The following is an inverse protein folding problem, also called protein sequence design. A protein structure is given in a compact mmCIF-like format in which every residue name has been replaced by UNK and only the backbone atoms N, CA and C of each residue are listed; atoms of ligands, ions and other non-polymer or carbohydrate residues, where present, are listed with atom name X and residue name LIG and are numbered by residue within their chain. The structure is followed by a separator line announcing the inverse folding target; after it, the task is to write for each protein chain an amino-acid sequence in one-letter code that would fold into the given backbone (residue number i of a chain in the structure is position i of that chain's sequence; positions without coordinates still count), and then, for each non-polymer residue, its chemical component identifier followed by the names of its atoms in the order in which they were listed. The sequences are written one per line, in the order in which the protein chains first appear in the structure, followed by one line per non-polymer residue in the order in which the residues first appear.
data_IF_857865243116
#
_entry.id   IF_857865243116
#
_cell.length_a   1.000
_cell.length_b   1.000
_cell.length_c   1.000
_cell.angle_alpha   90.00
_cell.angle_beta   90.00
_cell.angle_gamma   90.00
#
_symmetry.space_group_name_H-M   'P 1'
#
loop_
_entity.id
_entity.type
_entity.pdbx_description
1 polymer ?
#
# COMPACT_ATOMS: atom_id res chain seq x y z
N UNK A 1 -25.50 9.58 -7.17
CA UNK A 1 -25.76 10.63 -5.85
C UNK A 1 -25.60 9.74 -4.88
N UNK A 2 -25.19 9.13 -4.01
CA UNK A 2 -24.71 9.04 -3.00
C UNK A 2 -23.34 9.55 -2.31
N UNK A 3 -23.67 11.08 -1.59
CA UNK A 3 -23.02 11.93 -1.19
C UNK A 3 -22.13 11.24 -0.06
N UNK A 4 -21.20 11.06 0.40
CA UNK A 4 -20.65 10.35 1.38
C UNK A 4 -20.34 11.97 2.37
N UNK A 5 -20.90 12.40 3.01
CA UNK A 5 -20.72 13.67 3.92
C UNK A 5 -19.99 13.38 5.04
N UNK A 6 -18.94 13.90 4.81
CA UNK A 6 -17.74 14.81 5.90
C UNK A 6 -18.68 14.87 6.64
N UNK A 7 -18.78 14.27 7.72
CA UNK A 7 -18.62 14.48 9.29
C UNK A 7 -17.30 14.14 10.11
N UNK A 8 -16.99 15.45 10.67
CA UNK A 8 -16.13 15.78 11.52
C UNK A 8 -15.89 14.61 12.78
N UNK A 9 -17.11 14.39 12.99
CA UNK A 9 -17.08 13.23 13.95
C UNK A 9 -17.33 12.06 13.78
N UNK A 10 -16.24 11.01 13.46
CA UNK A 10 -16.59 9.75 13.03
C UNK A 10 -16.35 8.94 15.02
N UNK A 11 -17.43 7.82 14.80
CA UNK A 11 -17.61 7.55 16.11
C UNK A 11 -16.46 7.02 17.81
N UNK A 12 -17.27 7.27 18.53
CA UNK A 12 -16.30 7.39 19.83
C UNK A 12 -15.82 5.97 19.85
N UNK A 13 -16.41 4.72 19.21
CA UNK A 13 -15.64 3.24 19.15
C UNK A 13 -13.98 3.11 19.08
N UNK A 14 -13.93 3.83 17.74
CA UNK A 14 -12.00 3.75 17.09
C UNK A 14 -12.37 4.17 15.93
N UNK A 15 -11.60 4.75 14.91
CA UNK A 15 -10.80 5.67 13.80
C UNK A 15 -9.51 4.65 13.69
N UNK A 16 -9.24 4.68 12.09
CA UNK A 16 -7.68 5.01 11.78
C UNK A 16 -7.86 6.34 11.18
N UNK A 17 -6.76 7.76 11.69
CA UNK A 17 -6.28 8.62 11.12
C UNK A 17 -5.92 7.98 10.26
N UNK A 18 -5.65 8.90 9.50
CA UNK A 18 -5.37 8.99 8.01
C UNK A 18 -4.43 10.57 8.02
N UNK A 19 -2.83 10.87 8.49
CA UNK A 19 -2.33 12.48 7.62
C UNK A 19 -2.22 12.73 6.23
N UNK A 20 -2.83 12.84 5.45
CA UNK A 20 -2.19 13.32 4.20
C UNK A 20 -1.27 14.06 4.14
N UNK A 21 -0.93 15.07 4.90
CA UNK A 21 0.12 15.61 5.11
C UNK A 21 1.59 15.30 5.09
N UNK A 22 1.59 13.82 5.75
CA UNK A 22 2.78 12.95 6.31
C UNK A 22 2.82 12.28 5.22
N UNK A 23 1.77 11.97 4.22
CA UNK A 23 1.69 11.36 2.97
C UNK A 23 2.44 11.60 1.67
N UNK A 24 1.81 12.79 1.79
CA UNK A 24 2.11 14.15 0.72
C UNK A 24 4.20 14.11 0.79
N UNK A 25 4.25 14.50 2.63
CA UNK A 25 6.10 14.39 3.16
C UNK A 25 6.96 13.18 2.28
N UNK A 26 6.28 11.96 2.66
CA UNK A 26 7.06 10.59 2.22
C UNK A 26 7.00 10.64 0.84
N UNK A 27 5.80 11.14 0.14
CA UNK A 27 5.99 11.21 -1.51
C UNK A 27 7.09 12.09 -1.98
N UNK A 28 7.55 13.27 -1.56
CA UNK A 28 8.36 14.25 -1.73
C UNK A 28 10.13 13.45 -1.41
N UNK A 29 10.09 13.02 -0.16
CA UNK A 29 11.48 12.40 0.62
C UNK A 29 11.37 11.11 -0.74
N UNK A 30 10.74 10.34 -1.23
CA UNK A 30 11.00 9.44 -2.11
C UNK A 30 11.45 9.58 -3.31
N UNK A 31 10.84 10.81 -3.80
CA UNK A 31 11.22 11.65 -5.13
C UNK A 31 12.76 11.91 -5.24
N UNK A 32 12.91 12.48 -3.96
CA UNK A 32 14.68 12.50 -2.96
C UNK A 32 15.58 11.20 -3.38
N UNK A 33 14.96 10.38 -3.09
CA UNK A 33 15.91 9.54 -2.95
C UNK A 33 15.73 8.41 -4.29
N UNK A 34 15.01 9.80 -5.22
CA UNK A 34 14.94 8.69 -7.00
C UNK A 34 14.89 9.85 -7.79
N UNK A 35 15.80 11.01 -7.81
CA UNK A 35 15.97 12.04 -8.92
C UNK A 35 15.23 12.10 -10.19
N UNK A 36 16.25 11.33 -10.81
CA UNK A 36 15.84 10.34 -12.10
C UNK A 36 14.84 10.11 -12.40
N UNK A 37 14.29 9.25 -11.50
CA UNK A 37 13.03 8.43 -12.27
C UNK A 37 11.79 9.15 -11.80
N UNK A 38 10.69 8.86 -12.27
CA UNK A 38 8.99 9.25 -12.02
C UNK A 38 9.25 7.92 -10.61
N UNK A 39 8.05 8.87 -10.62
CA UNK A 39 6.94 7.96 -9.37
C UNK A 39 5.86 7.32 -9.53
N UNK A 40 6.00 6.19 -8.85
CA UNK A 40 4.30 5.00 -9.28
C UNK A 40 4.00 5.00 -7.67
N UNK A 41 2.88 5.56 -7.30
CA UNK A 41 2.35 5.36 -6.05
C UNK A 41 1.89 4.49 -5.87
N UNK A 42 2.08 2.89 -5.19
CA UNK A 42 1.49 1.70 -5.53
C UNK A 42 0.50 2.24 -4.11
N UNK A 43 -1.27 2.33 -5.00
CA UNK A 43 -2.39 2.53 -3.69
C UNK A 43 -3.43 1.12 -4.07
N UNK A 44 -2.88 0.12 -4.37
CA UNK A 44 -3.27 -1.34 -4.18
C UNK A 44 -4.03 -1.46 -2.52
N UNK A 45 -4.90 -2.34 -3.06
CA UNK A 45 -5.55 -2.81 -1.13
C UNK A 45 -6.04 -1.72 -0.53
N UNK A 46 -6.85 -0.65 -1.25
CA UNK A 46 -7.51 0.13 -0.39
C UNK A 46 -6.18 1.32 0.08
N UNK A 47 -4.89 1.58 -0.37
CA UNK A 47 -3.78 2.08 -0.28
C UNK A 47 -2.98 1.36 1.18
N UNK A 48 -3.01 0.23 0.75
CA UNK A 48 -2.42 -0.66 2.16
C UNK A 48 -3.31 -0.57 3.17
N UNK A 49 -4.87 -0.64 3.17
CA UNK A 49 -5.77 0.35 4.40
C UNK A 49 -5.81 1.21 4.66
N UNK A 50 -5.12 2.14 3.98
CA UNK A 50 -5.70 4.08 4.12
C UNK A 50 -6.83 4.60 3.38
N UNK A 51 -7.07 3.87 2.61
CA UNK A 51 -8.03 5.05 1.52
C UNK A 51 -7.57 5.13 0.35
N UNK A 52 -8.21 4.15 -0.62
CA UNK A 52 -7.61 4.26 -2.54
C UNK A 52 -7.38 6.07 -2.60
N UNK A 53 -8.67 6.46 -2.93
CA UNK A 53 -8.50 7.38 -3.52
C UNK A 53 -8.19 8.95 -2.71
N UNK A 54 -7.78 8.95 -1.46
CA UNK A 54 -7.55 10.26 -0.75
C UNK A 54 -6.13 10.00 -0.88
N UNK A 55 -5.79 8.74 -0.98
CA UNK A 55 -4.21 8.70 -0.69
C UNK A 55 -3.80 8.76 -2.18
N UNK A 56 -4.35 8.45 -3.21
CA UNK A 56 -3.65 8.61 -4.79
C UNK A 56 -3.85 10.06 -5.73
N UNK A 57 -4.97 10.96 -4.94
CA UNK A 57 -4.93 12.52 -4.64
C UNK A 57 -3.81 12.98 -4.68
N UNK A 58 -3.38 12.50 -2.90
CA UNK A 58 -2.43 13.57 -2.49
C UNK A 58 -1.00 13.32 -2.55
N UNK A 59 -0.77 11.54 -3.25
CA UNK A 59 0.50 11.40 -3.90
C UNK A 59 0.68 11.96 -4.81
N UNK A 60 -0.40 12.21 -5.77
CA UNK A 60 -0.18 12.97 -7.32
C UNK A 60 0.19 14.68 -7.01
N UNK A 61 -0.86 14.95 -6.09
CA UNK A 61 -0.64 16.70 -5.25
C UNK A 61 1.10 17.01 -4.82
N UNK A 62 1.86 15.71 -4.42
CA UNK A 62 3.05 15.40 -4.11
C UNK A 62 4.03 15.02 -5.61
N UNK A 63 3.43 15.00 -6.39
CA UNK A 63 4.72 14.62 -7.59
C UNK A 63 4.48 13.67 -7.81
N UNK A 64 3.76 12.89 -7.48
CA UNK A 64 3.77 10.85 -8.21
C UNK A 64 2.83 11.17 -9.76
N UNK A 65 3.28 11.00 -10.92
CA UNK A 65 3.08 10.81 -12.47
C UNK A 65 2.72 9.41 -12.47
N UNK A 66 2.42 8.44 -12.03
CA UNK A 66 1.90 7.08 -12.00
C UNK A 66 1.33 6.94 -11.10
N UNK A 67 -0.04 5.72 -10.88
CA UNK A 67 -0.47 5.10 -9.85
C UNK A 67 -0.20 3.64 -10.41
N UNK A 68 -0.48 2.72 -9.04
CA UNK A 68 -0.16 1.36 -9.42
C UNK A 68 -0.81 0.60 -8.48
N UNK A 69 -1.90 -0.26 -9.30
CA UNK A 69 -3.03 -0.90 -8.56
C UNK A 69 -2.71 -2.84 -8.50
N UNK A 70 -3.05 -3.10 -7.75
CA UNK A 70 -3.50 -4.87 -8.23
C UNK A 70 -4.07 -5.27 -9.02
N UNK A 71 -5.92 -5.04 -9.17
CA UNK A 71 -6.65 -5.49 -10.06
C UNK A 71 -7.26 -4.45 -10.79
N UNK A 72 -7.95 -4.73 -11.34
CA UNK A 72 -8.54 -4.03 -12.96
C UNK A 72 -9.68 -3.38 -11.84
N UNK A 73 -10.41 -3.95 -10.80
CA UNK A 73 -11.61 -3.18 -10.04
C UNK A 73 -11.18 -2.14 -9.23
N UNK A 74 -9.96 -1.95 -9.12
CA UNK A 74 -9.15 -1.16 -7.91
C UNK A 74 -8.83 -0.22 -9.08
N UNK A 75 -8.45 -0.13 -10.69
CA UNK A 75 -7.85 0.92 -11.26
C UNK A 75 -9.19 1.43 -11.95
N UNK A 76 -10.15 1.02 -11.95
CA UNK A 76 -11.46 1.24 -12.75
C UNK A 76 -11.77 2.36 -11.71
N UNK A 77 -12.22 1.83 -10.37
CA UNK A 77 -12.54 2.64 -9.45
C UNK A 77 -11.82 4.27 -9.40
N UNK A 78 -10.73 4.03 -9.00
CA UNK A 78 -9.30 5.11 -9.21
C UNK A 78 -10.06 6.11 -10.60
N UNK A 79 -9.99 5.49 -11.57
CA UNK A 79 -10.25 6.11 -13.10
C UNK A 79 -11.76 7.14 -13.05
N UNK A 80 -12.76 6.29 -12.54
CA UNK A 80 -14.05 6.92 -12.88
C UNK A 80 -14.10 7.33 -11.16
N UNK A 81 -13.42 7.21 -10.27
CA UNK A 81 -13.62 8.80 -8.98
C UNK A 81 -13.39 9.71 -9.32
N UNK A 82 -12.77 10.18 -10.99
CA UNK A 82 -12.64 11.61 -11.34
C UNK A 82 -10.79 12.40 -10.00
N UNK A 83 -10.68 11.39 -9.41
CA UNK A 83 -9.72 12.32 -7.81
C UNK A 83 -8.33 12.63 -8.41
N UNK A 84 -8.17 11.83 -9.80
CA UNK A 84 -6.54 12.21 -10.22
C UNK A 84 -6.87 12.53 -11.79
N UNK A 85 -6.22 13.62 -12.26
CA UNK A 85 -5.91 13.89 -13.66
C UNK A 85 -6.24 12.59 -14.68
N UNK A 86 -6.50 13.08 -15.78
CA UNK A 86 -6.61 11.66 -16.77
C UNK A 86 -4.91 12.06 -17.15
N UNK A 87 -3.91 12.68 -16.90
CA UNK A 87 -3.15 12.31 -17.75
C UNK A 87 -2.00 11.86 -16.97
N UNK A 88 -2.20 11.38 -15.65
CA UNK A 88 -1.98 10.50 -14.54
C UNK A 88 -2.00 9.22 -15.57
N UNK A 89 -0.78 8.63 -15.10
CA UNK A 89 -1.11 6.93 -15.78
C UNK A 89 -1.40 6.07 -14.59
N UNK A 90 -1.96 4.66 -14.94
CA UNK A 90 -2.24 4.06 -13.97
C UNK A 90 -1.99 2.32 -14.42
N UNK A 91 -1.16 1.52 -13.86
CA UNK A 91 -0.71 0.52 -14.14
C UNK A 91 -1.14 -0.50 -12.93
N UNK A 92 -2.22 -1.25 -13.91
CA UNK A 92 -3.06 -2.78 -13.43
C UNK A 92 -2.29 -3.90 -13.95
N UNK A 93 -1.41 -5.14 -12.56
CA UNK A 93 -0.78 -6.10 -13.19
C UNK A 93 -1.67 -7.67 -12.74
N UNK A 94 -2.42 -7.42 -11.95
CA UNK A 94 -3.19 -8.63 -11.68
C UNK A 94 -4.26 -8.85 -12.23
N UNK A 95 -4.28 -9.91 -13.28
CA UNK A 95 -5.29 -10.24 -14.07
C UNK A 95 -5.77 -11.83 -14.20
N UNK A 96 -6.96 -12.09 -14.48
CA UNK A 96 -7.27 -13.23 -14.58
C UNK A 96 -8.17 -13.50 -16.19
N UNK A 97 -7.99 -14.57 -16.66
CA UNK A 97 -8.36 -14.96 -17.49
C UNK A 97 -10.30 -13.90 -17.61
N UNK A 98 -10.84 -13.28 -18.69
CA UNK A 98 -12.02 -13.10 -18.76
C UNK A 98 -12.46 -11.59 -17.89
N UNK A 99 -11.32 -11.07 -17.21
CA UNK A 99 -11.27 -9.81 -16.97
C UNK A 99 -11.62 -8.75 -17.80
N UNK A 100 -12.07 -7.90 -17.18
CA UNK A 100 -12.45 -6.20 -17.73
C UNK A 100 -11.51 -5.45 -18.86
N UNK A 101 -11.10 -6.45 -19.76
CA UNK A 101 -10.36 -5.52 -20.89
C UNK A 101 -10.59 -4.51 -21.48
N UNK A 102 -11.66 -4.47 -21.92
CA UNK A 102 -12.12 -4.08 -22.83
C UNK A 102 -12.13 -2.54 -22.21
N UNK A 103 -12.87 -2.24 -20.63
CA UNK A 103 -12.77 -1.24 -19.89
C UNK A 103 -11.84 -0.69 -19.51
N UNK A 104 -10.95 -1.82 -19.43
CA UNK A 104 -9.63 -1.06 -19.35
C UNK A 104 -8.89 -0.23 -20.21
N UNK A 105 -9.17 -0.63 -21.35
CA UNK A 105 -8.36 -0.20 -22.53
C UNK A 105 -9.63 1.05 -23.15
N UNK A 106 -10.55 1.80 -22.77
CA UNK A 106 -11.19 2.21 -22.77
C UNK A 106 -10.89 3.38 -21.36
N UNK A 107 -10.51 2.95 -20.59
CA UNK A 107 -10.24 4.38 -19.53
C UNK A 107 -8.71 4.38 -19.19
N UNK A 108 -8.01 3.70 -20.17
CA UNK A 108 -6.85 4.28 -20.39
C UNK A 108 -5.92 3.77 -19.63
N UNK A 109 -6.19 3.13 -18.91
CA UNK A 109 -5.33 2.17 -17.87
C UNK A 109 -4.58 0.98 -18.56
N UNK A 110 -3.18 1.46 -18.16
CA UNK A 110 -2.04 0.74 -18.64
C UNK A 110 -1.81 -1.03 -18.05
N UNK A 111 -1.86 -1.99 -18.83
CA UNK A 111 -2.14 -3.06 -18.60
C UNK A 111 -0.89 -4.28 -18.46
N UNK A 112 -1.01 -5.03 -17.08
CA UNK A 112 0.90 -5.99 -17.33
C UNK A 112 0.55 -6.99 -17.58
N UNK A 113 1.29 -7.41 -18.83
CA UNK A 113 1.12 -9.03 -19.43
C UNK A 113 2.37 -9.85 -18.65
N UNK A 114 1.81 -10.78 -18.78
CA UNK A 114 2.92 -11.74 -18.27
C UNK A 114 3.06 -12.96 -19.10
N UNK A 115 2.02 -13.27 -20.16
CA UNK A 115 1.84 -14.54 -20.59
C UNK A 115 1.15 -14.10 -21.68
N UNK A 116 1.03 -14.92 -22.99
CA UNK A 116 0.46 -15.22 -24.29
C UNK A 116 -0.98 -15.13 -24.09
N UNK A 117 -1.44 -15.30 -23.10
CA UNK A 117 -2.82 -15.70 -22.72
C UNK A 117 -3.51 -14.06 -23.00
N UNK A 118 -2.62 -13.37 -21.88
CA UNK A 118 -3.38 -11.56 -21.76
C UNK A 118 -3.36 -11.04 -22.97
N UNK A 119 -2.22 -11.41 -23.59
CA UNK A 119 -2.24 -10.64 -24.82
C UNK A 119 -3.26 -10.65 -25.86
N UNK A 120 -3.23 -12.45 -26.41
CA UNK A 120 -4.81 -12.94 -26.86
C UNK A 120 -5.94 -11.76 -26.36
N UNK A 121 -6.13 -11.95 -25.05
CA UNK A 121 -7.31 -10.99 -24.65
C UNK A 121 -7.42 -9.64 -24.78
N UNK A 122 -6.49 -8.96 -24.17
CA UNK A 122 -5.85 -7.61 -24.40
C UNK A 122 -5.73 -6.63 -26.38
N UNK A 123 -5.82 -7.81 -26.73
CA UNK A 123 -5.70 -7.62 -28.27
C UNK A 123 -7.14 -7.71 -28.94
N UNK A 124 -7.87 -9.06 -27.98
CA UNK A 124 -9.48 -8.65 -28.81
C UNK A 124 -10.13 -7.68 -28.49
N UNK A 125 -9.84 -6.79 -26.77
CA UNK A 125 -10.74 -6.23 -26.26
C UNK A 125 -10.30 -4.86 -26.79
N UNK A 126 -8.43 -4.57 -27.43
CA UNK A 126 -8.36 -3.31 -28.24
C UNK A 126 -9.53 -2.99 -29.81
N UNK A 127 -9.59 -3.96 -30.05
CA UNK A 127 -10.43 -4.02 -31.21
C UNK A 127 -11.76 -3.32 -31.27
N UNK A 128 -12.49 -4.14 -29.93
CA UNK A 128 -13.75 -4.11 -29.43
C UNK A 128 -13.78 -2.62 -29.32
N UNK A 129 -12.83 -2.10 -28.29
CA UNK A 129 -12.38 -0.57 -27.99
C UNK A 129 -12.12 0.44 -28.93
N UNK A 130 -11.65 0.20 -30.22
CA UNK A 130 -11.59 0.56 -31.04
C UNK A 130 -9.87 1.47 -30.88
N UNK A 131 -9.50 1.33 -29.73
CA UNK A 131 -8.26 1.90 -29.60
C UNK A 131 -7.06 0.92 -29.26
N UNK A 132 -6.00 1.18 -29.35
CA UNK A 132 -4.86 0.29 -28.79
C UNK A 132 -4.27 0.55 -27.51
N UNK A 133 -4.83 -0.59 -26.94
CA UNK A 133 -4.48 -0.96 -25.50
C UNK A 133 -2.15 -0.55 -25.17
N UNK A 134 -2.59 -0.01 -23.47
CA UNK A 134 -1.39 0.45 -23.27
C UNK A 134 -0.92 -0.86 -22.53
N UNK A 135 -0.18 -1.62 -23.18
CA UNK A 135 0.63 -2.66 -22.15
C UNK A 135 2.24 -2.90 -21.72
N UNK A 136 2.47 -3.55 -20.70
CA UNK A 136 3.67 -3.21 -20.03
C UNK A 136 4.16 -5.11 -19.96
N UNK A 137 5.02 -5.26 -20.35
CA UNK A 137 5.62 -6.37 -20.31
C UNK A 137 6.35 -7.00 -19.16
N UNK A 138 5.92 -7.65 -18.60
CA UNK A 138 6.32 -8.01 -16.76
C UNK A 138 7.58 -8.96 -17.45
N UNK A 139 8.82 -9.05 -16.89
CA UNK A 139 9.77 -9.79 -16.76
C UNK A 139 9.84 -10.50 -15.52
N UNK A 140 9.97 -12.18 -15.66
CA UNK A 140 9.87 -12.68 -14.17
C UNK A 140 12.10 -12.80 -13.89
N UNK A 141 12.03 -12.31 -13.22
CA UNK A 141 13.80 -12.35 -13.02
C UNK A 141 14.44 -13.52 -12.44
N UNK A 142 13.09 -13.83 -11.39
CA UNK A 142 13.52 -15.01 -10.16
C UNK A 142 12.93 -14.71 -9.20
N UNK A 143 12.08 -13.91 -9.13
CA UNK A 143 11.22 -13.94 -7.92
C UNK A 143 9.70 -15.19 -7.93
N UNK A 144 9.46 -15.79 -9.16
CA UNK A 144 9.14 -17.13 -9.25
C UNK A 144 7.23 -17.08 -9.32
N UNK A 145 6.64 -15.51 -9.13
CA UNK A 145 5.16 -15.28 -8.73
C UNK A 145 4.49 -14.87 -10.18
N UNK A 146 4.70 -13.99 -10.85
CA UNK A 146 4.30 -13.97 -11.99
C UNK A 146 5.29 -12.77 -12.89
N UNK A 147 5.08 -12.76 -14.16
CA UNK A 147 5.89 -12.51 -15.08
C UNK A 147 6.41 -13.46 -16.11
N UNK A 148 6.74 -13.59 -17.53
CA UNK A 148 7.74 -14.31 -18.13
C UNK A 148 8.85 -14.57 -18.12
N UNK A 149 8.76 -15.54 -18.36
CA UNK A 149 10.19 -16.32 -17.41
C UNK A 149 11.34 -15.92 -19.07
N UNK A 150 12.66 -16.04 -18.91
CA UNK A 150 13.93 -15.81 -19.38
C UNK A 150 13.47 -17.02 -20.59
N UNK A 151 14.72 -16.64 -21.39
CA UNK A 151 14.56 -17.73 -22.95
C UNK A 151 13.44 -17.42 -23.87
N UNK A 152 12.92 -18.64 -24.18
CA UNK A 152 11.90 -18.67 -25.32
C UNK A 152 10.50 -18.05 -25.16
N UNK A 153 10.11 -18.51 -23.82
CA UNK A 153 8.62 -17.43 -23.48
C UNK A 153 8.48 -16.31 -23.64
N UNK A 154 9.93 -15.56 -23.09
CA UNK A 154 10.07 -13.47 -23.46
C UNK A 154 10.51 -13.89 -24.55
N UNK A 155 11.02 -14.37 -25.85
CA UNK A 155 11.31 -13.80 -27.13
C UNK A 155 9.75 -13.97 -27.70
N UNK A 156 9.15 -15.18 -27.60
CA UNK A 156 7.65 -15.13 -28.01
C UNK A 156 6.96 -13.73 -27.49
N UNK A 157 6.24 -13.81 -26.55
CA UNK A 157 5.99 -12.94 -25.97
C UNK A 157 6.48 -11.34 -26.52
N UNK A 158 7.73 -10.89 -26.52
CA UNK A 158 8.15 -9.59 -26.95
C UNK A 158 7.62 -9.77 -28.55
N UNK A 159 7.99 -10.99 -29.43
CA UNK A 159 7.78 -10.82 -31.05
C UNK A 159 5.96 -10.88 -31.00
N UNK A 160 5.44 -11.37 -30.53
CA UNK A 160 4.30 -11.26 -30.31
C UNK A 160 3.56 -9.69 -30.29
N UNK A 161 4.00 -9.14 -29.09
CA UNK A 161 3.65 -7.93 -28.53
C UNK A 161 4.12 -7.12 -29.63
N UNK A 162 5.30 -6.65 -30.37
CA UNK A 162 5.71 -6.34 -31.16
C UNK A 162 5.11 -5.76 -32.64
N UNK A 163 4.52 -7.49 -32.94
CA UNK A 163 3.71 -7.79 -33.93
C UNK A 163 1.96 -7.06 -34.08
N UNK A 164 1.96 -7.17 -32.67
CA UNK A 164 0.02 -6.24 -32.25
C UNK A 164 0.71 -5.23 -32.31
N UNK A 165 1.67 -4.61 -32.11
CA UNK A 165 1.91 -3.04 -31.90
C UNK A 165 2.15 -2.32 -33.48
N UNK A 166 2.94 -3.38 -34.60
CA UNK A 166 2.48 -2.81 -36.07
C UNK A 166 0.93 -3.07 -36.37
N UNK A 167 0.18 -3.44 -35.74
CA UNK A 167 -0.60 -3.78 -36.03
C UNK A 167 -2.06 -2.95 -35.69
N UNK A 168 -1.28 -1.72 -34.82
CA UNK A 168 -2.25 -0.75 -34.15
C UNK A 168 -2.83 -1.48 -32.86
N UNK A 169 -3.02 -2.41 -32.44
CA UNK A 169 -3.68 -2.85 -31.21
C UNK A 169 -3.16 -2.31 -30.05
N UNK A 170 -1.83 -2.65 -29.71
CA UNK A 170 -1.28 -2.22 -28.43
C UNK A 170 -0.20 -1.38 -28.92
N UNK A 171 0.13 -0.85 -27.58
CA UNK A 171 1.31 0.33 -27.05
C UNK A 171 2.11 -0.51 -26.25
N UNK A 172 3.32 -0.62 -26.63
CA UNK A 172 4.40 -1.57 -25.20
C UNK A 172 4.76 -0.34 -24.79
N UNK A 173 4.35 0.09 -23.56
CA UNK A 173 4.18 1.69 -22.83
C UNK A 173 5.18 1.17 -21.37
N UNK A 174 5.83 0.21 -21.24
CA UNK A 174 6.95 -0.43 -20.46
C UNK A 174 7.38 -1.74 -20.07
N UNK A 175 8.44 -1.95 -19.51
CA UNK A 175 9.31 -2.92 -19.30
C UNK A 175 9.80 -3.25 -17.86
N UNK A 176 9.41 -4.59 -16.99
CA UNK A 176 9.50 -4.16 -15.48
C UNK A 176 9.32 -5.75 -15.18
N UNK A 177 10.21 -5.69 -13.71
CA UNK A 177 9.93 -6.73 -13.33
C UNK A 177 9.96 -6.53 -11.47
N UNK A 178 10.26 -7.43 -10.44
CA UNK A 178 10.34 -7.12 -9.42
C UNK A 178 10.72 -7.81 -8.41
N UNK A 179 11.69 -7.36 -7.44
CA UNK A 179 13.10 -8.06 -6.76
C UNK A 179 12.27 -9.11 -5.60
N UNK A 180 12.84 -10.15 -5.37
CA UNK A 180 12.50 -11.35 -4.38
C UNK A 180 12.80 -10.39 -2.61
N UNK A 181 14.20 -10.17 -2.89
CA UNK A 181 15.10 -10.12 -1.55
C UNK A 181 15.51 -8.15 -1.58
N UNK A 182 15.01 -7.44 -2.06
CA UNK A 182 15.44 -6.14 -1.98
C UNK A 182 15.59 -5.51 -0.22
N UNK A 183 14.43 -5.88 0.42
CA UNK A 183 14.45 -5.93 2.44
C UNK A 183 15.72 -6.52 2.50
N UNK A 184 16.51 -7.12 2.01
CA UNK A 184 17.22 -8.03 2.59
C UNK A 184 18.97 -7.39 2.56
N UNK A 185 19.30 -6.83 2.85
CA UNK A 185 20.83 -6.08 2.03
C UNK A 185 22.06 -7.18 2.36
N UNK A 186 22.29 -6.79 0.67
CA UNK A 186 23.23 -7.79 0.50
C UNK A 186 23.00 -9.16 -0.06
N UNK A 187 21.63 -8.99 -0.34
CA UNK A 187 21.27 -10.32 -0.75
C UNK A 187 21.63 -10.93 -2.30
N UNK A 188 21.80 -12.10 -2.22
CA UNK A 188 23.06 -12.41 -3.44
C UNK A 188 22.11 -12.20 -5.13
N UNK A 189 20.62 -12.31 -4.90
CA UNK A 189 19.58 -12.43 -5.59
C UNK A 189 19.52 -11.07 -6.60
N UNK A 190 19.76 -10.07 -5.81
CA UNK A 190 19.50 -8.79 -5.85
C UNK A 190 20.12 -8.06 -6.90
N UNK A 191 21.63 -8.76 -7.22
CA UNK A 191 22.56 -7.92 -8.26
C UNK A 191 22.15 -9.03 -9.40
N UNK A 192 22.09 -10.52 -9.39
CA UNK A 192 21.68 -11.23 -10.19
C UNK A 192 20.19 -10.99 -10.69
N UNK A 193 19.19 -10.59 -10.40
CA UNK A 193 17.76 -10.23 -10.66
C UNK A 193 17.90 -9.16 -11.69
N UNK A 194 18.93 -8.07 -11.09
CA UNK A 194 19.28 -6.61 -11.55
C UNK A 194 20.08 -7.06 -13.22
N UNK A 195 20.57 -7.89 -13.32
CA UNK A 195 21.34 -7.71 -14.24
C UNK A 195 20.44 -8.80 -15.43
N UNK A 196 19.93 -9.95 -15.16
CA UNK A 196 18.65 -10.77 -16.17
C UNK A 196 17.58 -9.42 -16.42
N UNK A 197 17.56 -8.62 -15.42
CA UNK A 197 16.24 -7.34 -15.94
C UNK A 197 16.93 -6.77 -17.11
N UNK A 198 18.02 -6.02 -16.80
CA UNK A 198 18.93 -5.48 -17.79
C UNK A 198 19.05 -6.36 -19.56
N UNK A 199 19.41 -8.14 -19.10
CA UNK A 199 19.39 -8.31 -20.55
C UNK A 199 17.81 -8.55 -21.13
N UNK A 200 16.49 -9.04 -20.34
CA UNK A 200 15.87 -8.96 -20.59
C UNK A 200 15.62 -7.29 -21.27
N UNK A 201 15.13 -6.73 -20.85
CA UNK A 201 15.30 -5.22 -21.58
C UNK A 201 15.72 -4.64 -22.83
N UNK A 202 17.05 -5.17 -22.76
CA UNK A 202 18.11 -5.31 -23.84
C UNK A 202 17.56 -5.95 -25.45
N UNK A 203 16.84 -7.46 -24.50
CA UNK A 203 16.77 -8.16 -26.04
C UNK A 203 15.23 -7.54 -26.27
N UNK A 204 14.25 -7.05 -26.15
CA UNK A 204 13.23 -5.77 -26.35
C UNK A 204 13.94 -5.03 -27.03
N UNK A 205 14.17 -3.89 -26.27
CA UNK A 205 15.04 -2.88 -27.28
C UNK A 205 15.34 -2.86 -28.29
N UNK A 206 16.54 -4.12 -28.56
CA UNK A 206 17.07 -3.97 -29.67
C UNK A 206 15.73 -4.87 -30.96
N UNK A 207 15.24 -5.37 -30.25
CA UNK A 207 13.93 -5.90 -31.23
C UNK A 207 12.77 -4.85 -31.94
N UNK A 208 13.11 -3.69 -31.52
CA UNK A 208 12.08 -2.32 -31.43
C UNK A 208 11.43 -2.24 -30.61
N UNK A 209 11.26 -2.66 -29.73
CA UNK A 209 10.69 -1.88 -28.26
C UNK A 209 11.09 -0.55 -28.09
N UNK A 210 10.10 0.18 -27.87
CA UNK A 210 10.46 1.83 -27.34
C UNK A 210 9.36 2.24 -26.18
N UNK A 211 9.63 1.38 -24.92
CA UNK A 211 8.93 1.71 -23.88
C UNK A 211 8.93 3.16 -23.53
N UNK A 212 8.05 3.69 -23.17
CA UNK A 212 8.11 5.23 -21.93
C UNK A 212 8.59 4.63 -20.70
N UNK A 213 8.64 3.30 -20.13
CA UNK A 213 9.07 3.26 -19.09
C UNK A 213 9.81 1.87 -18.45
N UNK A 214 10.90 1.91 -17.78
CA UNK A 214 11.72 0.78 -17.64
C UNK A 214 11.52 0.72 -15.99
N UNK A 215 10.99 -0.17 -15.11
CA UNK A 215 10.82 -0.04 -13.77
C UNK A 215 11.02 -1.91 -13.17
N UNK A 216 11.93 -1.47 -12.45
CA UNK A 216 11.97 -2.78 -11.24
C UNK A 216 12.06 -2.59 -9.50
N UNK A 217 12.65 -1.05 -9.30
CA UNK A 217 12.18 -0.76 -7.83
C UNK A 217 10.89 -0.67 -7.37
N UNK A 218 10.87 -1.60 -5.73
CA UNK A 218 9.72 -1.94 -5.34
C UNK A 218 10.51 -0.24 -3.97
N UNK A 219 9.57 -0.01 -2.84
CA UNK A 219 10.10 0.68 -1.90
C UNK A 219 11.49 0.43 -1.36
N UNK A 220 12.02 -0.70 -1.26
CA UNK A 220 13.25 -0.87 -0.41
C UNK A 220 14.50 -0.60 -1.46
N UNK A 221 14.36 -1.18 -2.66
CA UNK A 221 15.35 -0.41 -3.54
C UNK A 221 15.37 0.25 -4.12
N UNK A 222 14.15 1.30 -3.62
CA UNK A 222 13.97 3.14 -4.35
C UNK A 222 14.47 3.44 -3.24
N UNK A 223 15.02 2.95 -2.06
CA UNK A 223 15.45 3.63 -0.92
C UNK A 223 16.76 3.45 -0.80
N UNK A 224 17.71 2.36 -1.47
CA UNK A 224 18.69 1.47 -1.37
C UNK A 224 19.85 1.33 -2.20
N UNK A 225 18.87 1.29 -3.70
CA UNK A 225 19.76 0.56 -5.24
C UNK A 225 19.31 1.89 -5.80
N UNK A 226 20.21 2.69 -6.30
CA UNK A 226 19.94 3.69 -7.30
C UNK A 226 20.23 3.14 -8.20
N UNK A 227 20.56 2.27 -8.63
CA UNK A 227 21.05 1.82 -10.20
C UNK A 227 20.08 0.82 -10.31
N UNK A 228 18.76 0.77 -9.73
CA UNK A 228 17.52 0.19 -9.74
C UNK A 228 16.42 0.84 -10.05
N UNK A 229 16.70 2.50 -10.53
CA UNK A 229 15.69 3.17 -10.39
C UNK A 229 15.37 3.55 -11.62
N UNK A 230 16.05 3.37 -12.94
CA UNK A 230 15.74 3.14 -14.07
C UNK A 230 14.66 4.66 -14.75
N UNK A 231 13.57 4.26 -15.63
CA UNK A 231 13.21 5.68 -15.46
C UNK A 231 11.64 5.46 -14.26
N UNK A 232 11.37 4.63 -13.29
CA UNK A 232 10.26 4.78 -12.92
C UNK A 232 10.61 3.83 -11.91
N UNK A 233 10.41 4.39 -10.63
CA UNK A 233 10.40 3.49 -9.18
C UNK A 233 8.95 3.46 -8.61
N UNK A 234 8.49 1.98 -8.08
CA UNK A 234 6.85 1.96 -7.65
C UNK A 234 6.63 1.55 -6.12
N UNK A 235 7.20 2.62 -4.92
CA UNK A 235 7.18 2.48 -3.79
C UNK A 235 5.61 2.62 -3.18
N UNK A 236 5.33 1.50 -2.56
CA UNK A 236 3.77 0.90 -1.84
C UNK A 236 4.05 1.18 -0.43
N UNK A 237 4.86 0.40 0.75
CA UNK A 237 4.63 0.85 2.34
C UNK A 237 5.58 2.18 2.76
N UNK A 238 6.67 2.38 1.83
CA UNK A 238 7.19 3.41 2.16
C UNK A 238 6.45 5.02 2.10
N UNK A 239 5.08 4.68 0.67
CA UNK A 239 4.52 6.06 1.01
C UNK A 239 3.49 6.41 2.12
N UNK A 240 3.21 5.12 3.11
CA UNK A 240 2.65 5.35 4.15
C UNK A 240 3.28 5.02 5.49
N UNK A 241 4.56 5.52 5.10
CA UNK A 241 6.25 5.93 6.33
C UNK A 241 6.21 4.61 7.21
N UNK A 242 5.77 3.51 6.70
CA UNK A 242 6.48 2.57 7.25
C UNK A 242 7.78 2.05 6.49
N UNK A 243 8.44 1.39 7.43
CA UNK A 243 9.92 0.89 6.49
C UNK A 243 9.71 -0.33 6.43
N UNK A 244 10.56 -0.79 4.94
CA UNK A 244 9.68 -2.34 3.96
C UNK A 244 10.53 -3.14 5.16
N UNK A 245 11.66 -3.17 5.87
CA UNK A 245 12.27 -4.11 6.94
C UNK A 245 12.71 -3.47 8.08
N UNK A 246 13.27 -3.95 9.47
CA UNK A 246 13.92 -3.70 10.39
C UNK A 246 14.90 -3.99 10.23
N UNK A 247 15.64 -4.26 8.87
CA UNK A 247 17.00 -4.63 8.61
C UNK A 247 17.78 -2.97 7.72
N UNK A 248 16.78 -2.53 7.14
CA UNK A 248 16.80 -0.96 6.21
C UNK A 248 17.43 0.03 7.04
N UNK A 249 16.48 -0.15 8.45
CA UNK A 249 16.38 0.82 9.19
C UNK A 249 14.59 1.38 9.46
N UNK A 250 14.90 2.36 10.36
CA UNK A 250 13.55 3.21 10.73
C UNK A 250 12.64 4.17 10.04
N UNK A 251 11.53 4.35 9.81
CA UNK A 251 11.08 5.64 8.98
C UNK A 251 12.24 6.64 8.75
N UNK A 252 12.29 7.36 10.05
CA UNK A 252 13.12 8.31 10.01
C UNK A 252 14.33 8.87 9.92
N UNK A 253 15.07 7.31 9.43
CA UNK A 253 16.16 7.69 8.41
C UNK A 253 16.02 7.40 7.04
N UNK A 254 15.27 7.10 6.50
CA UNK A 254 14.95 7.63 5.42
C UNK A 254 14.20 9.16 4.88
N UNK A 255 13.53 10.11 5.95
CA UNK A 255 12.69 10.81 6.14
C UNK A 255 11.22 10.51 6.10
N UNK A 256 11.13 9.35 6.24
CA UNK A 256 9.40 8.85 6.28
C UNK A 256 8.71 9.26 7.50
N UNK A 257 7.67 9.47 7.13
CA UNK A 257 6.39 8.86 8.44
C UNK A 257 5.10 8.58 8.57
N UNK A 258 5.11 7.65 9.41
CA UNK A 258 4.43 6.57 9.81
C UNK A 258 2.90 7.52 9.27
N UNK A 259 1.23 7.13 8.65
CA UNK A 259 0.90 7.99 7.78
C UNK A 259 -0.82 7.99 8.71
N UNK A 260 -0.72 6.32 9.54
CA UNK A 260 -1.95 5.59 9.86
C UNK A 260 -1.94 6.20 11.45
N UNK A 261 -2.62 6.14 12.21
CA UNK A 261 -3.00 6.32 13.52
C UNK A 261 -4.35 5.39 13.96
N UNK A 262 -4.02 4.33 14.67
CA UNK A 262 -5.26 3.38 14.95
C UNK A 262 -5.91 3.45 16.55
N UNK A 263 -6.86 4.13 16.73
CA UNK A 263 -7.09 4.66 17.83
C UNK A 263 -8.28 4.29 18.31
N UNK A 264 -8.63 4.24 19.68
CA UNK A 264 -10.38 3.64 19.90
C UNK A 264 -10.35 4.18 21.47
N UNK A 265 -11.81 4.49 22.25
CA UNK A 265 -12.01 4.96 23.13
C UNK A 265 -12.65 3.36 23.88
N UNK A 266 -11.97 3.42 25.62
CA UNK A 266 -12.14 2.43 26.53
C UNK A 266 -13.88 2.27 26.66
N UNK A 267 -14.16 1.40 26.16
CA UNK A 267 -15.62 1.05 26.31
C UNK A 267 -15.96 0.60 28.04
N UNK A 268 -15.54 0.10 28.52
CA UNK A 268 -15.74 -0.24 30.04
C UNK A 268 -13.99 -0.06 31.03
N UNK A 269 -14.26 0.68 32.09
CA UNK A 269 -13.11 0.74 33.29
C UNK A 269 -13.75 -0.21 34.38
N UNK A 270 -13.22 -1.29 34.79
CA UNK A 270 -13.62 -1.67 35.92
C UNK A 270 -12.56 -2.43 36.88
N UNK A 271 -12.78 -2.52 38.08
CA UNK A 271 -12.14 -2.92 39.27
C UNK A 271 -12.47 -4.58 39.29
N UNK A 272 -11.02 -5.75 39.25
CA UNK A 272 -11.78 -7.01 39.45
C UNK A 272 -10.61 -7.50 40.64
N UNK A 273 -10.92 -9.23 41.03
CA UNK A 273 -10.13 -9.24 42.28
C UNK A 273 -9.05 -10.08 41.78
N UNK A 274 -7.97 -10.30 42.80
CA UNK A 274 -6.82 -10.93 42.25
C UNK A 274 -7.67 -12.87 42.05
N UNK A 275 -6.55 -13.49 41.24
CA UNK A 275 -7.27 -14.64 40.37
C UNK A 275 -8.10 -14.61 39.40
N UNK A 276 -8.60 -13.38 39.15
CA UNK A 276 -9.53 -13.54 37.90
C UNK A 276 -9.08 -13.38 36.80
N UNK A 277 -9.49 -14.93 36.05
CA UNK A 277 -9.23 -15.11 34.52
C UNK A 277 -9.72 -14.33 33.78
N UNK A 278 -9.15 -14.01 32.55
CA UNK A 278 -9.41 -12.75 31.57
C UNK A 278 -9.47 -13.26 30.29
N UNK A 279 -10.65 -12.95 29.44
CA UNK A 279 -10.73 -13.79 28.10
C UNK A 279 -11.04 -14.99 27.84
N UNK A 280 -11.01 -15.49 26.49
CA UNK A 280 -11.45 -16.38 26.16
C UNK A 280 -10.27 -17.38 26.85
N UNK A 281 -10.64 -18.86 27.52
CA UNK A 281 -9.73 -19.91 27.78
C UNK A 281 -8.52 -19.03 28.91
N UNK A 282 -8.78 -17.93 29.68
CA UNK A 282 -8.48 -17.10 31.11
C UNK A 282 -7.06 -17.78 30.38
N UNK A 283 -5.87 -17.38 29.55
CA UNK A 283 -4.77 -17.72 29.63
C UNK A 283 -4.06 -16.11 30.00
N UNK A 284 -4.62 -15.21 30.88
CA UNK A 284 -4.67 -14.53 31.12
C UNK A 284 -5.46 -14.53 32.92
N UNK A 285 -4.94 -14.31 34.08
CA UNK A 285 -4.88 -13.98 35.22
C UNK A 285 -4.65 -13.17 35.91
N UNK A 286 -4.79 -12.29 36.59
CA UNK A 286 -4.99 -11.11 36.96
C UNK A 286 -3.87 -11.48 38.70
N UNK A 287 -3.10 -10.70 38.88
CA UNK A 287 -1.98 -11.31 39.75
C UNK A 287 -2.36 -10.63 41.41
N UNK A 288 -3.11 -9.66 41.25
CA UNK A 288 -3.79 -9.15 42.64
C UNK A 288 -5.03 -8.22 42.06
N UNK A 289 -5.90 -7.52 43.16
CA UNK A 289 -6.64 -6.71 42.52
C UNK A 289 -6.35 -5.74 42.07
N UNK A 290 -6.96 -5.66 40.65
CA UNK A 290 -6.41 -4.39 39.58
C UNK A 290 -7.71 -3.91 38.93
N UNK A 291 -7.56 -3.10 37.95
CA UNK A 291 -8.45 -2.53 36.68
C UNK A 291 -8.02 -2.81 35.47
N UNK A 292 -9.49 -3.23 34.92
CA UNK A 292 -9.59 -3.98 33.72
C UNK A 292 -9.67 -3.14 32.80
N UNK A 293 -9.49 -2.48 31.84
CA UNK A 293 -9.79 -1.64 30.89
C UNK A 293 -10.48 -2.30 29.52
N UNK A 294 -11.62 -2.70 28.31
CA UNK A 294 -11.67 -3.07 27.07
C UNK A 294 -11.53 -1.95 26.52
N UNK A 295 -10.90 -2.65 24.87
CA UNK A 295 -10.73 -1.86 24.32
C UNK A 295 -11.56 -2.53 23.06
N UNK A 296 -12.92 -1.64 22.38
CA UNK A 296 -13.97 -2.34 21.58
C UNK A 296 -13.22 -2.66 19.92
N UNK A 297 -12.11 -3.10 19.67
CA UNK A 297 -11.23 -3.55 18.25
C UNK A 297 -11.04 -5.11 18.48
N UNK A 298 -11.55 -5.69 17.49
CA UNK A 298 -10.70 -7.15 17.55
C UNK A 298 -10.75 -7.57 16.48
N UNK A 299 -10.41 -9.03 16.34
CA UNK A 299 -9.97 -9.68 14.93
C UNK A 299 -10.60 -9.40 13.59
N UNK A 300 -11.82 -9.13 13.86
CA UNK A 300 -12.97 -8.16 12.46
C UNK A 300 -12.63 -7.16 12.34
N UNK A 301 -11.94 -6.08 13.54
CA UNK A 301 -12.07 -4.98 12.57
C UNK A 301 -10.50 -4.38 12.60
N UNK A 302 -9.43 -6.25 12.76
CA UNK A 302 -8.04 -6.11 11.94
C UNK A 302 -7.32 -6.30 12.91
N UNK A 303 -7.92 -6.51 14.23
CA UNK A 303 -6.22 -6.47 15.52
C UNK A 303 -6.10 -8.33 15.17
N UNK A 304 -4.52 -8.23 14.59
CA UNK A 304 -4.16 -9.58 14.97
C UNK A 304 -4.36 -10.89 16.16
N UNK A 305 -5.02 -11.74 16.26
CA UNK A 305 -5.40 -12.58 17.30
C UNK A 305 -4.35 -13.74 17.58
N UNK A 306 -3.14 -13.50 16.97
CA UNK A 306 -1.77 -13.98 17.17
C UNK A 306 -1.32 -12.72 18.33
N UNK A 307 -1.19 -11.61 18.32
CA UNK A 307 -0.81 -10.86 19.39
C UNK A 307 -1.61 -10.85 20.72
N UNK A 308 -2.37 -12.05 20.93
CA UNK A 308 -3.04 -12.31 22.18
C UNK A 308 -1.62 -12.11 23.50
N UNK A 309 -2.18 -11.30 23.74
CA UNK A 309 -0.82 -11.46 25.20
C UNK A 309 0.24 -10.60 25.21
N UNK A 310 0.40 -9.90 23.98
CA UNK A 310 1.99 -8.77 23.83
C UNK A 310 1.28 -7.77 22.97
N UNK A 311 -0.05 -7.78 22.21
CA UNK A 311 0.01 -6.41 21.38
C UNK A 311 -0.49 -5.14 22.07
N UNK A 312 0.64 -4.16 22.43
CA UNK A 312 0.99 -3.06 22.77
C UNK A 312 -0.30 -2.42 22.80
N UNK A 313 -0.17 -1.45 23.91
CA UNK A 313 -1.65 -0.24 23.63
C UNK A 313 -1.20 1.10 24.54
N UNK A 314 -0.87 2.54 23.87
CA UNK A 314 -0.77 3.73 24.70
C UNK A 314 -2.22 3.67 25.08
N UNK A 315 -2.13 3.87 26.85
CA UNK A 315 -3.70 4.27 27.73
C UNK A 315 -3.03 5.03 28.41
N UNK A 316 -3.38 6.21 29.01
CA UNK A 316 -2.99 7.29 29.78
C UNK A 316 -1.65 7.64 29.65
N UNK A 317 -0.76 7.89 29.44
CA UNK A 317 0.76 7.55 28.76
C UNK A 317 1.44 6.42 29.06
N UNK A 318 0.88 5.58 29.20
CA UNK A 318 1.80 4.08 29.78
C UNK A 318 1.24 2.89 28.63
N UNK A 319 2.12 1.92 28.08
CA UNK A 319 2.30 0.96 27.62
C UNK A 319 1.32 -0.04 28.27
N UNK A 320 0.73 -0.76 27.80
CA UNK A 320 0.08 -1.80 28.29
C UNK A 320 0.45 -2.92 26.59
N UNK A 321 -0.46 -4.47 27.28
CA UNK A 321 -0.43 -5.15 26.75
C UNK A 321 -1.65 -5.81 26.57
N UNK A 322 -2.20 -6.53 25.65
CA UNK A 322 -3.23 -7.05 25.48
C UNK A 322 -3.27 -8.10 26.71
N UNK A 323 -4.43 -8.33 27.43
CA UNK A 323 -4.88 -9.34 28.52
C UNK A 323 -5.16 -10.66 28.26
N UNK A 324 -4.70 -11.72 27.83
CA UNK A 324 -5.43 -12.69 27.53
C UNK A 324 -5.80 -12.90 26.20
N UNK A 325 -6.83 -13.06 25.32
CA UNK A 325 -7.32 -13.57 23.86
C UNK A 325 -7.58 -12.50 23.50
N UNK A 326 -7.26 -11.43 22.11
CA UNK A 326 -8.21 -10.75 21.39
C UNK A 326 -9.10 -11.66 20.98
N UNK A 327 -10.60 -10.76 20.44
CA UNK A 327 -11.74 -11.37 20.54
C UNK A 327 -12.24 -11.12 19.01
N UNK A 328 -13.58 -11.33 18.81
CA UNK A 328 -13.82 -10.93 17.80
C UNK A 328 -13.94 -9.50 17.45
N UNK A 329 -14.42 -8.58 18.92
CA UNK A 329 -14.61 -7.01 18.17
C UNK A 329 -14.22 -6.38 19.67
N UNK A 330 -13.09 -7.11 20.36
CA UNK A 330 -13.03 -5.85 21.19
C UNK A 330 -11.61 -6.98 22.11
N UNK A 331 -10.64 -6.39 22.96
CA UNK A 331 -10.10 -7.18 23.31
C UNK A 331 -9.73 -6.54 25.09
N UNK A 332 -8.70 -6.68 25.92
CA UNK A 332 -9.11 -6.27 27.22
C UNK A 332 -7.44 -6.41 28.03
N UNK A 333 -7.33 -4.97 28.40
CA UNK A 333 -5.93 -4.49 28.75
C UNK A 333 -6.08 -4.47 30.81
N UNK A 334 -4.91 -5.01 30.96
CA UNK A 334 -4.60 -5.03 32.88
C UNK A 334 -3.91 -3.36 33.09
N UNK A 335 -4.98 -2.58 33.66
CA UNK A 335 -4.69 -1.22 33.80
C UNK A 335 -3.69 -0.92 35.23
N UNK A 336 -3.43 -2.00 35.59
CA UNK A 336 -2.56 -2.26 36.76
C UNK A 336 -2.91 -0.96 37.64
N UNK A 337 -3.99 -0.92 37.93
CA UNK A 337 -4.99 0.00 39.32
C UNK A 337 -5.01 1.36 38.53
N UNK A 338 -4.58 1.79 37.66
CA UNK A 338 -5.42 3.23 36.99
C UNK A 338 -6.62 2.76 36.89
N UNK A 339 -7.24 4.35 37.29
CA UNK A 339 -8.97 4.18 36.54
C UNK A 339 -8.96 5.51 35.40
N UNK A 340 -8.70 5.41 34.10
CA UNK A 340 -9.06 5.89 33.74
C UNK A 340 -10.36 5.82 33.47
N UNK A 341 -11.34 6.95 32.82
CA UNK A 341 -12.67 7.10 32.35
C UNK A 341 -13.00 6.57 31.46
N UNK A 342 -13.90 5.48 30.76
CA UNK A 342 -14.86 4.92 30.03
C UNK A 342 -14.77 6.29 29.10
N UNK A 343 -14.27 6.13 28.07
CA UNK A 343 -13.89 6.92 26.59
C UNK A 343 -12.47 7.78 26.86
N UNK A 344 -11.79 6.92 27.26
CA UNK A 344 -10.25 7.84 27.64
C UNK A 344 -9.80 6.88 25.81
N UNK A 345 -8.99 7.64 25.70
CA UNK A 345 -8.67 6.97 24.29
C UNK A 345 -7.16 6.31 24.65
N UNK A 346 -7.57 4.63 23.75
CA UNK A 346 -6.43 4.07 23.56
C UNK A 346 -5.81 4.29 22.46
N UNK A 347 -4.74 4.46 22.21
CA UNK A 347 -3.82 4.35 20.98
C UNK A 347 -3.18 3.28 20.66
N UNK A 348 -3.86 2.37 19.70
CA UNK A 348 -2.54 0.69 19.60
C UNK A 348 -1.63 0.99 18.41
N UNK A 349 -1.65 1.93 17.50
CA UNK A 349 -0.30 2.23 17.00
C UNK A 349 -0.55 3.82 16.50
N UNK A 350 0.60 4.79 16.14
CA UNK A 350 0.48 5.46 15.44
C UNK A 350 1.99 5.83 14.94
N UNK A 351 2.33 7.30 14.51
CA UNK A 351 3.98 7.50 14.22
C UNK A 351 4.86 7.72 15.17
N UNK A 352 4.40 7.50 16.73
CA UNK A 352 5.46 7.21 17.61
C UNK A 352 5.96 8.51 18.38
N UNK A 353 5.28 10.00 18.18
CA UNK A 353 5.69 11.00 18.72
C UNK A 353 4.82 11.59 20.00
N UNK A 354 4.25 11.08 20.22
CA UNK A 354 3.41 10.78 21.48
C UNK A 354 4.10 9.79 22.49
N UNK A 355 5.03 8.89 22.16
CA UNK A 355 5.66 7.15 22.54
C UNK A 355 4.93 6.27 22.38
N UNK A 356 3.50 6.63 21.58
CA UNK A 356 2.71 5.35 21.36
C UNK A 356 3.51 4.09 20.34
N UNK A 357 2.46 3.07 20.47
CA UNK A 357 3.37 2.18 19.88
C UNK A 357 3.23 2.12 18.43
N UNK A 358 4.05 1.05 17.49
CA UNK A 358 3.67 1.76 15.91
C UNK A 358 3.51 0.47 15.27
N UNK A 359 3.24 0.46 14.07
CA UNK A 359 2.91 -0.85 13.11
C UNK A 359 3.72 -1.68 13.12
N UNK A 360 5.09 -1.31 13.48
CA UNK A 360 6.07 -2.97 14.03
C UNK A 360 6.00 -3.02 15.35
N UNK A 361 5.69 -2.70 15.91
CA UNK A 361 5.85 -2.97 17.40
C UNK A 361 4.73 -4.18 17.27
N UNK A 362 3.52 -4.04 16.52
CA UNK A 362 2.18 -4.73 16.49
C UNK A 362 2.87 -5.98 15.77
N UNK A 363 3.83 -5.77 14.65
CA UNK A 363 3.76 -6.82 13.62
C UNK A 363 4.48 -8.09 14.60
N UNK A 364 5.98 -7.50 15.45
CA UNK A 364 6.61 -8.08 16.29
C UNK A 364 5.65 -8.69 17.35
N UNK A 365 4.97 -8.65 17.75
CA UNK A 365 3.46 -9.16 18.39
C UNK A 365 2.70 -10.52 18.00
N UNK A 366 2.73 -10.02 16.76
CA UNK A 366 1.63 -11.14 16.36
C UNK A 366 2.52 -11.89 15.20
N UNK A 367 4.20 -11.61 15.24
CA UNK A 367 4.98 -12.76 14.03
C UNK A 367 4.54 -12.35 12.61
N UNK A 368 4.60 -11.09 12.66
CA UNK A 368 4.26 -10.65 10.73
C UNK A 368 5.01 -9.43 10.03
N UNK A 369 4.48 -9.30 9.47
CA UNK A 369 5.48 -7.56 9.03
C UNK A 369 4.03 -6.36 8.97
N UNK A 370 4.83 -5.54 9.26
CA UNK A 370 3.99 -4.25 9.61
C UNK A 370 3.08 -3.94 8.06
N UNK A 371 3.18 -4.18 6.84
CA UNK A 371 2.44 -4.50 5.90
C UNK A 371 1.19 -5.32 5.95
N UNK A 372 1.10 -6.28 6.78
CA UNK A 372 0.03 -6.65 7.18
C UNK A 372 -1.30 -6.52 7.89
N UNK A 373 0.03 -5.56 9.14
CA UNK A 373 -0.48 -5.11 10.12
C UNK A 373 -1.54 -3.26 10.18
N UNK A 374 -0.96 -2.76 8.92
CA UNK A 374 -1.78 -1.44 7.91
C UNK A 374 -2.76 -1.89 7.34
N UNK A 375 -2.38 -3.38 6.42
CA UNK A 375 -3.48 -3.55 5.36
C UNK A 375 -4.76 -4.24 5.77
N UNK A 376 -4.63 -4.78 6.84
CA UNK A 376 -5.93 -5.58 7.35
C UNK A 376 -6.64 -5.01 8.24
N UNK A 377 -6.44 -3.75 8.78
CA UNK A 377 -7.62 -2.79 9.53
C UNK A 377 -8.74 -2.74 8.40
N UNK A 378 -9.95 -3.03 9.56
CA UNK A 378 -10.96 -3.55 8.66
C UNK A 378 -11.88 -2.42 8.02
N UNK A 379 -13.00 -2.87 7.38
CA UNK A 379 -14.24 -1.66 7.11
C UNK A 379 -14.85 -1.06 8.29
N UNK A 380 -14.97 -2.10 9.38
CA UNK A 380 -15.62 -1.40 10.82
C UNK A 380 -14.83 -0.26 11.52
N UNK A 381 -13.94 -0.15 11.01
CA UNK A 381 -13.15 0.93 11.38
C UNK A 381 -13.13 2.46 10.64
N UNK A 382 -13.70 3.41 10.88
CA UNK A 382 -13.70 4.53 9.61
C UNK A 382 -12.73 4.84 9.41
N UNK A 383 -12.15 5.35 8.43
CA UNK A 383 -10.70 6.43 7.70
C UNK A 383 -11.23 7.39 8.43
N UNK A 384 -10.67 8.10 8.86
CA UNK A 384 -10.62 10.26 9.12
C UNK A 384 -9.46 10.57 8.56
N UNK A 385 -9.45 11.07 7.31
CA UNK A 385 -8.42 12.02 6.77
C UNK A 385 -8.33 13.88 7.41
N UNK A 386 -6.93 13.65 7.92
CA UNK A 386 -6.32 14.88 8.57
C UNK A 386 -5.82 15.42 7.39
N UNK A 387 -5.41 16.57 7.25
CA UNK A 387 -4.86 17.31 6.50
C UNK A 387 -5.02 17.23 5.48
N UNK A 388 -6.48 16.77 5.01
CA UNK A 388 -6.82 17.21 3.39
C UNK A 388 -6.84 18.39 3.03
N UNK A 389 -6.30 18.50 1.52
CA UNK A 389 -6.84 19.84 0.70
C UNK A 389 -7.57 20.16 -0.61
N UNK A 390 -8.98 20.27 0.49
CA UNK A 390 -10.07 20.43 -0.83
C UNK A 390 -10.09 20.76 -2.48
N UNK A 391 -9.09 21.04 -2.48
CA UNK A 391 -8.60 22.35 -3.99
C UNK A 391 -7.08 21.07 -4.47
N UNK A 392 -6.75 20.14 -3.87
CA UNK A 392 -5.66 19.75 -4.44
C UNK A 392 -6.31 18.60 -5.84
N UNK A 393 -6.33 19.00 -7.14
CA UNK A 393 -6.13 17.94 -8.19
C UNK A 393 -6.78 18.83 -9.16
N UNK A 394 -7.44 19.89 -9.20
CA UNK A 394 -7.78 20.78 -10.31
C UNK A 394 -6.50 21.82 -10.41
N UNK A 395 -6.02 21.33 -11.91
CA UNK A 395 -4.63 22.36 -12.46
C UNK A 395 -5.34 23.71 -12.52
N UNK A 396 -5.36 24.54 -11.92
CA UNK A 396 -5.56 25.51 -12.98
C UNK A 396 -5.50 26.01 -14.44
N UNK A 397 -6.98 26.13 -14.68
CA UNK A 397 -6.37 26.53 -16.69
C UNK A 397 -5.62 27.35 -16.21
N UNK A 398 -4.66 27.50 -17.01
CA UNK A 398 -3.64 28.32 -17.79
C UNK A 398 -4.36 29.62 -18.16
N UNK A 399 -4.28 30.18 -17.54
CA UNK A 399 -4.97 31.78 -18.03
C UNK A 399 -3.85 32.05 -18.87
N UNK A 400 -4.74 32.24 -20.06
CA UNK A 400 -3.51 33.06 -21.76
C UNK A 400 -3.70 34.28 -20.76
N UNK A 401 -2.70 34.85 -20.53
CA UNK A 401 -1.78 35.71 -20.39
C UNK A 401 -1.32 36.40 -21.93
N UNK A 402 -2.15 36.70 -23.04
CA UNK A 402 -1.72 37.40 -23.77
C UNK A 402 -1.84 39.18 -23.26
N UNK A 403 -0.78 39.50 -23.82
CA UNK A 403 -0.57 40.95 -24.12
C UNK A 403 1.07 41.14 -24.05
#
# INVERSE_FOLDING_TARGET
MSTTAHLPTAPLRARAEIDLAALRANVRALRAHAPGAALMAVVKSEAYGHGAVPCARAAVAAGATWLGTATPEEALVLRASGAVPADVRILCWLWTPGGPWREAVEAGIDVSLSGMWALREVTAAARLAGAPARVQLKADTGLGRNGCPPGRDWEELVGAALRAEREGLVRITGLWSHFACADEPGHPSVAAQLALFREMVAYAEDRGARPEVRHIANSPATLTLPEAHFDLVRPGIALYGVSPSPELGTPADFGLRPVMTLSASLALVKQVPGGHGVSYGHHYTTPGETTLGLVPLGYADGIPRHASGAGPVLIGGKWRTVAGRVAMDQFVVDLGGDEPAPGEQAVLFGPGDRGEPTAEDWAQAAGTIAYEIVTRIGTRVPRVYVNEDPHEGARPAHGDAGR
#
